data_IF_257488584334
#
_entry.id   IF_257488584334
#
_cell.length_a   1.000
_cell.length_b   1.000
_cell.length_c   1.000
_cell.angle_alpha   90.00
_cell.angle_beta   90.00
_cell.angle_gamma   90.00
#
_symmetry.space_group_name_H-M   'P 1'
#
loop_
_entity.id
_entity.type
_entity.pdbx_description
1 polymer ?
#
# COMPACT_ATOMS: atom_id res chain seq x y z
N UNK A 1 4.62 -24.99 -14.83
CA UNK A 1 4.88 -23.40 -14.65
C UNK A 1 5.81 -23.38 -14.01
N UNK A 2 7.34 -22.73 -14.72
CA UNK A 2 8.38 -22.46 -14.08
C UNK A 2 8.74 -21.30 -13.21
N UNK A 3 9.70 -21.58 -11.77
CA UNK A 3 9.96 -20.64 -10.75
C UNK A 3 9.98 -19.19 -11.90
N UNK A 4 10.48 -19.01 -12.52
CA UNK A 4 10.76 -17.49 -12.73
C UNK A 4 9.14 -17.02 -13.56
N UNK A 5 8.41 -17.89 -14.16
CA UNK A 5 7.42 -17.33 -14.60
C UNK A 5 6.26 -17.30 -12.85
N UNK A 6 6.67 -17.61 -12.12
CA UNK A 6 5.56 -17.51 -10.72
C UNK A 6 6.02 -16.29 -10.08
N UNK A 7 7.34 -15.75 -9.68
CA UNK A 7 8.04 -14.77 -9.40
C UNK A 7 7.56 -13.65 -10.35
N UNK A 8 7.73 -13.59 -11.75
CA UNK A 8 7.18 -12.59 -12.64
C UNK A 8 6.05 -12.56 -12.11
N UNK A 9 5.18 -13.16 -12.56
CA UNK A 9 3.56 -13.23 -12.20
C UNK A 9 2.91 -12.14 -11.02
N UNK A 10 3.73 -13.24 -9.98
CA UNK A 10 3.30 -12.44 -8.58
C UNK A 10 4.00 -10.88 -8.57
N UNK A 11 5.04 -10.49 -8.73
CA UNK A 11 5.37 -8.99 -9.45
C UNK A 11 4.45 -8.18 -9.91
N UNK A 12 3.85 -8.74 -11.10
CA UNK A 12 2.99 -7.80 -12.10
C UNK A 12 1.60 -7.72 -10.89
N UNK A 13 1.27 -8.50 -10.48
CA UNK A 13 0.12 -8.17 -9.58
C UNK A 13 0.08 -6.93 -8.38
N UNK A 14 1.45 -7.37 -7.93
CA UNK A 14 1.83 -5.91 -7.20
C UNK A 14 2.30 -4.89 -7.87
N UNK A 15 2.68 -5.10 -8.87
CA UNK A 15 2.82 -3.74 -9.58
C UNK A 15 1.59 -3.30 -10.11
N UNK A 16 0.70 -3.94 -10.49
CA UNK A 16 -1.14 -3.76 -10.82
C UNK A 16 -1.94 -3.18 -9.14
N UNK A 17 -1.47 -4.07 -8.12
CA UNK A 17 -2.50 -3.81 -7.22
C UNK A 17 -1.89 -1.86 -6.69
N UNK A 18 -0.48 -1.87 -7.17
CA UNK A 18 -0.05 -0.55 -6.23
C UNK A 18 -0.43 0.80 -7.24
N UNK A 19 -0.49 0.51 -8.42
CA UNK A 19 -1.12 1.54 -9.89
C UNK A 19 -2.57 1.85 -8.92
N UNK A 20 -3.40 0.79 -8.72
CA UNK A 20 -4.72 0.75 -8.16
C UNK A 20 -4.87 1.89 -6.50
N UNK A 21 -3.61 1.30 -5.87
CA UNK A 21 -3.51 2.25 -4.95
C UNK A 21 -3.16 3.61 -5.09
N UNK A 22 -2.22 3.80 -6.03
CA UNK A 22 -1.50 5.05 -6.34
C UNK A 22 -2.91 5.94 -7.13
N UNK A 23 -3.70 5.42 -7.67
CA UNK A 23 -4.82 5.91 -8.29
C UNK A 23 -6.25 6.18 -7.32
N UNK A 24 -6.32 5.20 -6.45
CA UNK A 24 -7.09 5.62 -5.86
C UNK A 24 -6.85 6.57 -4.64
N UNK A 25 -5.48 6.78 -4.01
CA UNK A 25 -4.97 7.81 -3.53
C UNK A 25 -4.94 9.33 -3.91
N UNK A 26 -4.58 9.31 -5.20
CA UNK A 26 -4.91 10.27 -5.94
C UNK A 26 -6.73 11.05 -5.78
N UNK A 27 -6.88 10.15 -5.86
CA UNK A 27 -8.70 9.97 -6.28
C UNK A 27 -9.27 10.90 -5.00
N UNK A 28 -8.71 10.55 -3.73
CA UNK A 28 -8.94 11.00 -2.64
C UNK A 28 -8.36 12.27 -2.40
N UNK A 29 -7.76 12.81 -2.99
CA UNK A 29 -7.05 14.30 -2.98
C UNK A 29 -8.13 15.20 -3.86
N UNK A 30 -8.39 14.61 -4.97
CA UNK A 30 -9.07 15.21 -5.64
C UNK A 30 -10.71 15.53 -5.27
N UNK A 31 -11.26 16.68 -5.37
CA UNK A 31 -12.76 17.00 -5.49
C UNK A 31 -13.71 16.07 -6.63
N UNK A 32 -13.83 14.25 -6.30
CA UNK A 32 -14.92 14.03 -7.19
C UNK A 32 -16.26 13.92 -6.45
N UNK A 33 -17.10 13.51 -7.81
CA UNK A 33 -18.62 13.33 -7.66
C UNK A 33 -19.02 11.71 -7.07
N UNK A 34 -19.81 11.81 -6.72
CA UNK A 34 -20.44 10.92 -5.75
C UNK A 34 -20.44 9.66 -6.56
N UNK A 35 -21.13 9.51 -7.90
CA UNK A 35 -20.80 8.16 -8.52
C UNK A 35 -18.96 7.90 -9.15
N UNK A 36 -18.42 8.78 -8.91
CA UNK A 36 -16.74 8.11 -9.43
C UNK A 36 -16.19 7.51 -7.95
N UNK A 37 -16.96 7.47 -6.60
CA UNK A 37 -16.81 7.73 -5.19
C UNK A 37 -16.91 5.90 -5.00
N UNK A 38 -17.94 5.57 -6.37
CA UNK A 38 -18.26 3.89 -6.14
C UNK A 38 -17.31 3.52 -7.03
N UNK A 39 -16.38 3.86 -7.70
CA UNK A 39 -16.02 3.29 -8.92
C UNK A 39 -14.06 3.37 -8.29
N UNK A 40 -14.23 4.36 -7.32
CA UNK A 40 -12.67 4.35 -6.31
C UNK A 40 -12.80 3.59 -5.24
N UNK A 41 -13.90 2.86 -4.83
CA UNK A 41 -14.09 1.99 -3.85
C UNK A 41 -13.70 0.61 -4.39
N UNK A 42 -14.38 0.62 -5.55
CA UNK A 42 -14.57 -0.76 -6.91
C UNK A 42 -12.95 -1.12 -6.72
N UNK A 43 -11.73 0.24 -7.62
CA UNK A 43 -10.67 0.06 -7.95
C UNK A 43 -9.81 0.09 -5.84
N UNK A 44 -10.02 -0.10 -5.27
CA UNK A 44 -9.30 -0.08 -3.86
C UNK A 44 -9.25 -1.57 -3.67
N UNK A 45 -10.67 -2.27 -3.46
CA UNK A 45 -11.08 -3.30 -3.44
C UNK A 45 -10.11 -4.29 -4.70
N UNK A 46 -9.97 -4.16 -5.37
CA UNK A 46 -9.40 -4.95 -6.54
C UNK A 46 -7.73 -4.86 -6.43
N UNK A 47 -7.56 -3.17 -6.03
CA UNK A 47 -6.15 -2.83 -5.79
C UNK A 47 -5.53 -3.93 -5.04
N UNK A 48 -6.33 -4.13 -3.79
CA UNK A 48 -6.31 -5.36 -2.36
C UNK A 48 -6.17 -6.78 -2.88
N UNK A 49 -7.16 -7.12 -3.76
CA UNK A 49 -7.57 -8.39 -3.82
C UNK A 49 -6.32 -8.49 -5.03
N UNK A 50 -5.48 -7.92 -5.80
CA UNK A 50 -4.23 -8.21 -6.56
C UNK A 50 -3.19 -8.37 -5.38
N UNK A 51 -3.33 -7.42 -4.96
CA UNK A 51 -2.10 -7.51 -3.80
C UNK A 51 -1.83 -8.83 -3.05
N UNK A 52 -3.39 -9.14 -2.66
CA UNK A 52 -2.96 -10.59 -1.81
C UNK A 52 -2.93 -11.69 -2.36
N UNK A 53 -3.23 -11.21 -3.95
CA UNK A 53 -2.55 -12.59 -4.67
C UNK A 53 -1.40 -12.68 -5.50
N UNK A 54 -0.84 -11.47 -5.14
CA UNK A 54 0.76 -11.32 -6.05
C UNK A 54 1.57 -11.54 -4.33
N UNK A 55 1.06 -11.18 -3.10
CA UNK A 55 1.39 -11.46 -2.26
C UNK A 55 1.64 -13.27 -2.04
N UNK A 56 0.32 -13.87 -2.31
CA UNK A 56 0.10 -15.15 -1.93
C UNK A 56 1.44 -16.29 -2.93
N UNK A 57 1.05 -15.71 -4.47
CA UNK A 57 2.15 -16.27 -4.98
C UNK A 57 3.59 -16.29 -4.90
N UNK A 58 4.48 -14.45 -4.30
CA UNK A 58 5.77 -14.48 -3.82
C UNK A 58 5.85 -15.11 -1.75
N UNK A 59 4.81 -15.43 -1.40
CA UNK A 59 5.27 -15.72 -0.05
C UNK A 59 6.13 -16.79 0.64
N UNK A 60 6.65 -17.59 -0.54
CA UNK A 60 7.38 -18.39 -0.84
C UNK A 60 8.83 -18.79 -0.56
N UNK A 61 8.89 -17.21 -1.63
CA UNK A 61 10.01 -16.86 -1.74
C UNK A 61 11.08 -16.01 -1.10
N UNK A 62 10.53 -15.25 0.07
CA UNK A 62 11.11 -14.78 1.21
C UNK A 62 9.68 -14.32 2.38
N UNK A 63 10.90 -14.44 3.89
CA UNK A 63 10.24 -14.08 4.54
C UNK A 63 9.47 -12.82 4.35
N UNK A 64 9.94 -11.60 3.70
CA UNK A 64 9.41 -10.61 4.21
C UNK A 64 7.80 -10.34 3.10
N UNK A 65 7.89 -11.12 1.88
CA UNK A 65 6.67 -11.28 1.25
C UNK A 65 5.63 -12.10 2.78
N UNK A 66 6.12 -13.14 3.38
CA UNK A 66 5.23 -13.69 3.82
C UNK A 66 4.66 -13.18 5.02
N UNK A 67 5.27 -11.98 5.69
CA UNK A 67 5.14 -11.18 6.44
C UNK A 67 4.57 -10.12 6.01
N UNK A 68 4.25 -9.89 4.61
CA UNK A 68 3.39 -8.54 3.86
C UNK A 68 2.02 -9.20 3.86
N UNK A 69 2.21 -10.35 3.65
CA UNK A 69 1.11 -11.06 2.99
C UNK A 69 0.22 -11.48 4.35
N UNK A 70 0.30 -11.44 5.57
CA UNK A 70 0.11 -11.85 6.98
C UNK A 70 -0.67 -10.29 7.21
N UNK A 71 -0.07 -9.05 7.01
CA UNK A 71 -0.35 -7.76 7.30
C UNK A 71 -1.33 -7.28 6.42
N UNK A 72 -1.38 -7.51 4.93
CA UNK A 72 -2.48 -7.30 4.09
C UNK A 72 -3.71 -7.97 5.08
N UNK A 73 -4.01 -9.02 4.77
CA UNK A 73 -4.69 -10.29 5.40
C UNK A 73 -5.64 -9.54 6.58
N UNK A 74 -4.38 -8.99 7.89
CA UNK A 74 -4.43 -8.58 8.96
C UNK A 74 -5.21 -6.89 8.01
N UNK A 75 -4.89 -6.34 7.59
CA UNK A 75 -5.65 -4.98 6.95
C UNK A 75 -6.97 -5.36 6.46
N UNK A 76 -7.07 -6.22 6.16
CA UNK A 76 -8.60 -6.74 5.36
C UNK A 76 -9.63 -6.48 6.28
N UNK A 77 -9.16 -7.53 7.21
CA UNK A 77 -10.11 -7.80 8.40
C UNK A 77 -10.26 -6.72 9.39
N UNK A 78 -9.28 -5.47 9.75
CA UNK A 78 -9.36 -4.20 10.05
C UNK A 78 -10.20 -3.34 9.52
N UNK A 79 -10.24 -3.40 8.42
CA UNK A 79 -11.16 -2.61 7.98
C UNK A 79 -12.58 -2.96 7.61
N UNK A 80 -12.71 -4.15 7.27
CA UNK A 80 -14.03 -4.51 7.55
C UNK A 80 -14.65 -4.52 8.98
N UNK A 81 -13.80 -5.49 10.01
CA UNK A 81 -13.84 -5.07 11.36
C UNK A 81 -14.58 -3.26 11.99
N UNK A 82 -13.49 -2.68 11.49
CA UNK A 82 -13.65 -0.74 11.58
C UNK A 82 -14.35 -0.45 10.78
N UNK A 83 -14.93 -0.43 9.68
CA UNK A 83 -15.74 -0.49 8.99
C UNK A 83 -17.83 -0.35 9.81
N UNK A 84 -17.27 -1.64 10.27
CA UNK A 84 -19.16 -2.58 10.99
C UNK A 84 -18.95 -1.93 12.57
N UNK A 85 -17.84 -1.54 12.81
CA UNK A 85 -17.93 -1.01 14.57
C UNK A 85 -18.29 0.89 14.44
N UNK A 86 -17.89 1.38 13.21
CA UNK A 86 -18.10 2.85 12.94
C UNK A 86 -19.52 2.78 12.74
N UNK A 87 -20.00 2.11 11.91
CA UNK A 87 -21.34 1.74 11.45
C UNK A 87 -22.26 2.01 12.60
N UNK A 88 -22.14 1.27 13.83
CA UNK A 88 -22.59 0.97 14.98
C UNK A 88 -22.59 2.16 15.73
N UNK A 89 -21.33 2.98 15.64
CA UNK A 89 -21.00 4.11 16.86
C UNK A 89 -21.72 4.54 15.62
N UNK A 90 -22.29 5.32 14.56
CA UNK A 90 -23.28 5.91 14.23
C UNK A 90 -24.24 5.75 14.30
N UNK A 91 -24.67 4.71 14.27
CA UNK A 91 -26.62 4.25 14.38
C UNK A 91 -26.60 4.36 15.92
N UNK A 92 -26.00 4.50 16.75
CA UNK A 92 -26.21 4.02 17.81
C UNK A 92 -25.60 5.02 19.26
N UNK A 93 -24.38 5.93 18.75
CA UNK A 93 -24.18 6.67 19.64
C UNK A 93 -24.35 8.47 18.95
N UNK A 94 -23.52 8.42 17.92
CA UNK A 94 -23.71 9.97 17.49
C UNK A 94 -22.66 10.09 15.92
N UNK A 95 -22.99 10.79 15.08
CA UNK A 95 -22.17 10.94 14.03
C UNK A 95 -20.84 11.28 14.19
N UNK A 96 -20.70 12.08 14.75
CA UNK A 96 -19.49 12.55 15.91
C UNK A 96 -18.58 11.04 16.59
N UNK A 97 -18.99 10.25 17.21
CA UNK A 97 -18.40 8.99 17.61
C UNK A 97 -18.02 8.18 16.09
N UNK A 98 -19.02 8.08 15.17
CA UNK A 98 -18.43 7.39 13.49
C UNK A 98 -17.21 7.62 13.03
N UNK A 99 -17.11 9.23 12.84
CA UNK A 99 -16.37 10.17 12.45
C UNK A 99 -14.87 9.90 12.99
N UNK A 100 -14.87 9.64 14.62
CA UNK A 100 -13.19 9.48 14.88
C UNK A 100 -13.43 7.96 14.80
N UNK A 101 -14.22 6.80 15.22
CA UNK A 101 -13.83 5.87 14.67
C UNK A 101 -13.26 5.20 13.41
N UNK A 102 -13.67 5.92 12.66
CA UNK A 102 -13.38 5.83 11.11
C UNK A 102 -11.83 5.99 11.31
N UNK A 103 -12.07 7.55 11.87
CA UNK A 103 -10.54 8.28 11.66
C UNK A 103 -9.52 7.26 12.23
N UNK A 104 -9.56 6.76 13.47
CA UNK A 104 -9.17 5.30 14.19
C UNK A 104 -8.70 3.92 13.24
N UNK A 105 -9.44 3.83 12.53
CA UNK A 105 -9.70 2.80 11.73
C UNK A 105 -8.60 3.11 10.61
N UNK A 106 -8.98 4.36 10.12
CA UNK A 106 -8.13 4.35 8.76
C UNK A 106 -6.35 4.77 8.97
N UNK A 107 -6.42 4.76 10.25
CA UNK A 107 -4.42 5.33 10.80
C UNK A 107 -4.19 3.83 10.61
N UNK A 108 -4.99 2.97 11.24
CA UNK A 108 -4.10 1.45 11.59
C UNK A 108 -4.68 1.09 10.18
N UNK A 109 -5.08 0.72 9.27
CA UNK A 109 -5.14 0.38 8.09
C UNK A 109 -4.19 0.74 7.47
N UNK A 110 -3.56 2.64 7.18
CA UNK A 110 -2.56 2.77 6.65
C UNK A 110 -1.21 2.47 6.99
N UNK A 111 -1.22 2.15 8.35
CA UNK A 111 0.45 1.91 9.05
C UNK A 111 0.02 0.50 8.73
N UNK A 112 -0.32 -0.50 8.65
CA UNK A 112 -0.54 -1.74 8.18
C UNK A 112 -0.05 -1.69 6.62
N UNK A 113 -0.83 -1.03 5.83
CA UNK A 113 -0.34 -0.69 4.73
C UNK A 113 1.27 -0.23 4.09
N UNK A 114 1.69 0.49 4.88
CA UNK A 114 2.67 1.01 4.39
C UNK A 114 3.78 -0.10 5.31
N UNK A 115 3.74 -0.75 6.43
CA UNK A 115 3.94 -1.78 6.55
C UNK A 115 4.42 -3.17 5.52
N UNK A 116 3.05 -3.31 4.78
CA UNK A 116 3.20 -4.18 4.33
C UNK A 116 3.72 -3.69 2.32
N UNK A 117 3.62 -2.38 2.38
CA UNK A 117 4.52 -1.72 1.09
C UNK A 117 6.15 -2.06 1.92
N UNK A 118 6.61 -1.49 3.10
CA UNK A 118 8.29 -1.20 3.64
C UNK A 118 8.59 -3.33 3.28
N UNK A 119 8.17 -4.19 3.55
CA UNK A 119 8.53 -5.84 3.73
C UNK A 119 8.05 -6.48 2.36
N UNK A 120 7.07 -5.75 1.53
CA UNK A 120 7.41 -5.90 0.00
C UNK A 120 8.58 -5.49 -0.64
N UNK A 121 8.92 -4.39 -0.26
CA UNK A 121 9.82 -3.82 -1.04
C UNK A 121 11.24 -3.92 -0.44
N UNK A 122 11.58 -4.62 0.20
CA UNK A 122 12.66 -5.47 0.87
C UNK A 122 12.76 -6.90 0.23
N UNK A 123 11.58 -7.46 0.14
CA UNK A 123 11.76 -8.68 -0.58
C UNK A 123 11.87 -8.25 -2.08
N UNK A 124 11.68 -7.55 -2.81
CA UNK A 124 11.55 -7.32 -4.14
C UNK A 124 13.27 -6.83 -4.45
N UNK A 125 14.01 -5.83 -3.59
CA UNK A 125 14.99 -5.61 -3.76
C UNK A 125 16.06 -6.80 -3.22
N UNK A 126 15.34 -7.66 -2.36
CA UNK A 126 16.47 -9.18 -2.49
C UNK A 126 16.68 -9.91 -3.40
N UNK A 127 15.21 -9.64 -3.93
CA UNK A 127 14.84 -10.42 -5.57
C UNK A 127 15.64 -10.62 -6.19
N UNK A 128 16.23 -8.84 -6.46
CA UNK A 128 16.54 -8.21 -7.81
C UNK A 128 17.87 -7.96 -7.17
N UNK A 129 18.35 -8.22 -6.37
CA UNK A 129 19.97 -7.66 -6.25
C UNK A 129 21.14 -8.69 -6.81
N UNK A 130 21.05 -9.82 -6.69
CA UNK A 130 21.79 -10.57 -7.46
C UNK A 130 21.75 -10.69 -9.12
N UNK A 131 20.92 -9.33 -9.42
CA UNK A 131 20.50 -9.27 -11.26
C UNK A 131 20.85 -8.17 -11.22
N UNK A 132 20.74 -7.07 -10.49
CA UNK A 132 20.53 -5.91 -10.65
C UNK A 132 20.80 -5.05 -9.59
N UNK A 133 21.71 -4.53 -8.70
CA UNK A 133 22.41 -4.27 -7.64
C UNK A 133 21.53 -2.73 -7.62
N UNK A 134 21.94 -1.99 -9.13
CA UNK A 134 21.49 -0.46 -8.78
C UNK A 134 20.27 -0.59 -8.97
N UNK A 135 19.61 -0.96 -9.24
CA UNK A 135 18.00 -1.66 -9.25
C UNK A 135 17.40 -1.30 -7.93
N UNK A 136 18.46 -2.76 -7.15
CA UNK A 136 17.63 -2.96 -5.56
C UNK A 136 18.22 -1.13 -4.93
N UNK A 137 19.02 -0.96 -5.16
CA UNK A 137 19.11 0.30 -4.60
C UNK A 137 18.01 1.41 -4.42
N UNK A 138 17.56 1.51 -5.63
CA UNK A 138 16.51 2.59 -5.83
C UNK A 138 14.99 2.44 -5.04
N UNK A 139 15.03 0.94 -5.05
CA UNK A 139 14.44 0.34 -4.00
C UNK A 139 14.57 0.88 -1.90
N UNK A 140 15.82 1.06 -1.80
CA UNK A 140 16.23 1.43 -0.97
C UNK A 140 15.41 2.91 -0.31
N UNK A 141 15.73 3.69 -1.44
CA UNK A 141 15.34 5.07 -0.97
C UNK A 141 13.79 5.28 -1.19
N UNK A 142 13.41 4.07 -1.84
CA UNK A 142 11.29 3.78 -2.00
C UNK A 142 10.76 3.40 -0.38
N UNK A 143 12.20 2.38 0.30
CA UNK A 143 11.70 1.94 1.55
C UNK A 143 12.30 3.11 2.77
N UNK A 144 12.97 3.98 2.45
CA UNK A 144 13.23 5.32 3.65
C UNK A 144 11.98 6.19 3.29
N UNK A 145 11.14 6.25 2.23
CA UNK A 145 10.45 7.30 1.75
C UNK A 145 8.97 6.60 2.40
N UNK A 146 8.64 5.12 2.36
CA UNK A 146 8.06 4.70 3.15
C UNK A 146 7.76 5.08 4.65
N UNK A 147 8.87 5.30 5.29
CA UNK A 147 9.09 5.67 6.89
C UNK A 147 8.89 7.19 6.88
N UNK A 148 8.83 8.21 5.88
CA UNK A 148 8.57 9.37 5.80
C UNK A 148 7.61 9.68 5.82
N UNK A 149 6.85 8.47 5.42
CA UNK A 149 5.31 8.64 4.75
C UNK A 149 4.47 8.79 6.00
N UNK A 150 4.73 7.10 6.53
CA UNK A 150 4.16 7.38 7.88
C UNK A 150 4.39 7.98 9.11
N UNK A 151 5.69 8.58 8.84
CA UNK A 151 5.87 9.82 10.02
C UNK A 151 5.01 11.10 9.82
N UNK A 152 4.91 11.24 8.76
CA UNK A 152 3.87 12.35 8.26
C UNK A 152 2.60 12.49 8.73
N UNK A 153 2.29 11.13 8.42
CA UNK A 153 0.68 10.91 8.93
C UNK A 153 0.49 11.03 10.18
N UNK A 154 1.22 10.38 10.66
CA UNK A 154 1.14 10.36 12.39
C UNK A 154 1.85 11.57 13.01
N UNK A 155 2.24 12.33 12.65
CA UNK A 155 2.33 13.66 12.76
C UNK A 155 1.20 14.78 12.46
N UNK A 156 0.93 14.46 11.56
CA UNK A 156 -0.92 15.09 10.85
C UNK A 156 -1.31 14.58 12.10
N UNK A 157 -2.23 13.14 12.94
CA UNK A 157 -2.87 12.77 13.83
C UNK A 157 -2.75 13.85 14.83
N UNK A 158 -1.03 13.72 15.33
CA UNK A 158 -1.08 14.07 16.44
C UNK A 158 -1.51 15.49 16.43
N UNK A 159 -0.85 16.47 15.50
CA UNK A 159 -1.32 17.82 15.47
C UNK A 159 -2.75 18.01 15.59
N UNK A 160 -3.87 17.31 14.69
CA UNK A 160 -5.14 17.75 14.73
C UNK A 160 -5.57 16.81 15.93
N UNK A 161 -5.64 16.36 16.80
CA UNK A 161 -5.73 15.48 17.91
C UNK A 161 -5.20 16.76 19.22
N UNK A 162 -4.08 17.29 18.64
CA UNK A 162 -4.08 18.57 19.56
C UNK A 162 -4.28 20.37 19.23
N UNK A 163 -5.24 19.68 18.40
CA UNK A 163 -6.16 21.34 17.78
C UNK A 163 -4.93 22.30 17.25
N UNK A 164 -4.21 22.01 16.71
CA UNK A 164 -2.85 22.82 16.19
C UNK A 164 -3.19 23.26 14.86
N UNK A 165 -3.30 24.36 14.49
CA UNK A 165 -3.50 24.80 13.10
C UNK A 165 -2.91 24.41 12.03
N UNK A 166 -1.90 23.55 12.01
CA UNK A 166 -1.07 22.74 11.06
C UNK A 166 -1.25 21.78 10.66
N UNK A 167 -2.40 20.84 11.22
CA UNK A 167 -2.81 19.66 11.25
C UNK A 167 -3.74 19.32 9.70
N UNK A 168 -4.04 20.61 9.02
CA UNK A 168 -4.88 20.40 7.73
C UNK A 168 -3.59 20.05 6.45
N UNK A 169 -2.32 21.05 6.96
CA UNK A 169 -1.62 21.28 5.75
C UNK A 169 -0.80 19.29 5.94
N UNK A 170 -0.47 19.89 7.01
CA UNK A 170 0.68 17.95 7.21
C UNK A 170 -0.01 16.79 6.85
N UNK A 171 -1.92 16.69 6.90
CA UNK A 171 -2.55 16.14 6.02
C UNK A 171 -2.42 15.85 4.97
N UNK A 172 -2.67 16.81 4.08
CA UNK A 172 -2.72 17.17 2.67
C UNK A 172 -1.12 16.58 2.00
N UNK A 173 0.09 16.90 3.12
CA UNK A 173 1.45 16.65 2.56
C UNK A 173 1.42 15.32 3.08
N UNK A 174 0.75 14.87 3.83
CA UNK A 174 0.95 12.93 4.06
C UNK A 174 0.31 12.42 2.55
N UNK A 175 -1.15 13.20 2.27
CA UNK A 175 -1.77 12.30 1.61
C UNK A 175 -0.69 12.41 0.15
N UNK A 176 -0.09 13.80 -0.48
CA UNK A 176 0.71 13.75 -1.80
C UNK A 176 1.94 12.80 -1.56
N UNK A 177 2.62 12.78 -0.02
CA UNK A 177 3.65 11.91 -0.18
C UNK A 177 3.56 10.29 -0.16
N UNK A 178 1.74 10.28 0.19
CA UNK A 178 1.44 8.78 0.21
C UNK A 178 1.16 8.34 -1.58
N UNK A 179 0.74 9.40 -2.41
CA UNK A 179 0.34 9.27 -3.75
C UNK A 179 2.21 8.82 -4.44
N UNK A 180 2.93 9.80 -3.89
CA UNK A 180 3.67 9.75 -4.40
C UNK A 180 4.92 8.51 -4.26
N UNK A 181 4.74 8.26 -3.23
CA UNK A 181 5.68 6.58 -2.35
C UNK A 181 4.85 6.24 -3.00
N UNK A 182 3.06 5.45 -3.48
CA UNK A 182 2.67 4.55 -4.02
C UNK A 182 3.11 4.72 -5.66
N UNK A 183 2.96 5.60 -6.27
CA UNK A 183 3.57 5.93 -8.08
C UNK A 183 5.14 4.90 -8.21
N UNK A 184 6.25 5.78 -6.81
CA UNK A 184 7.48 5.23 -7.07
C UNK A 184 7.68 3.74 -7.20
N UNK A 185 6.87 3.36 -5.62
CA UNK A 185 6.67 1.96 -5.68
C UNK A 185 6.53 1.14 -6.99
N UNK A 186 5.24 1.80 -7.60
CA UNK A 186 4.80 0.95 -8.88
C UNK A 186 5.86 1.15 -10.06
N UNK A 187 6.45 1.86 -10.36
CA UNK A 187 7.82 2.16 -11.03
C UNK A 187 8.67 1.59 -10.69
N UNK A 188 9.12 1.07 -9.90
CA UNK A 188 10.14 -0.13 -9.12
C UNK A 188 9.87 -0.96 -9.47
N UNK A 189 8.60 -1.96 -9.35
CA UNK A 189 7.89 -3.20 -9.50
C UNK A 189 7.83 -3.38 -11.01
N UNK A 190 7.94 -2.31 -11.75
CA UNK A 190 7.61 -2.36 -13.28
C UNK A 190 8.57 -2.26 -13.89
N UNK A 191 10.29 -1.77 -13.38
CA UNK A 191 11.59 -1.90 -13.74
C UNK A 191 11.59 -3.56 -13.38
N UNK A 192 11.85 -3.89 -12.18
CA UNK A 192 12.02 -5.89 -11.42
C UNK A 192 11.12 -6.37 -12.58
N UNK A 193 10.07 -6.24 -13.06
CA UNK A 193 9.17 -6.94 -13.70
C UNK A 193 10.11 -7.20 -15.26
N UNK A 194 10.55 -6.16 -15.57
CA UNK A 194 11.07 -6.39 -17.13
C UNK A 194 12.44 -6.72 -16.68
N UNK A 195 13.18 -6.73 -16.04
CA UNK A 195 14.70 -7.30 -15.43
C UNK A 195 14.41 -8.84 -15.13
N UNK A 196 13.30 -8.90 -14.60
CA UNK A 196 13.14 -10.64 -14.94
C UNK A 196 12.61 -11.08 -15.82
N UNK A 197 11.94 -10.66 -16.51
CA UNK A 197 11.57 -11.01 -17.79
C UNK A 197 12.58 -11.31 -19.02
N UNK A 198 13.49 -10.52 -19.02
CA UNK A 198 15.03 -10.43 -19.67
C UNK A 198 16.05 -11.59 -19.36
N UNK A 199 15.69 -11.87 -17.91
CA UNK A 199 16.45 -13.29 -17.93
C UNK A 199 16.43 -14.69 -18.74
N UNK A 200 17.26 -14.99 -19.87
CA UNK A 200 16.56 -16.66 -20.01
C UNK A 200 16.83 -17.12 -18.85
N UNK A 201 16.27 -18.18 -18.94
CA UNK A 201 16.56 -18.99 -17.76
C UNK A 201 17.46 -20.43 -17.89
N UNK A 202 18.34 -20.66 -16.79
CA UNK A 202 19.48 -21.63 -16.76
C UNK A 202 18.59 -23.06 -17.71
N UNK A 203 18.59 -23.15 -18.97
CA UNK A 203 18.16 -24.24 -19.66
C UNK A 203 17.33 -23.98 -21.26
N UNK A 204 17.41 -22.89 -21.63
CA UNK A 204 17.12 -23.24 -23.13
C UNK A 204 18.93 -22.87 -23.94
#
# INVERSE_FOLDING_TARGET
>A
MNQNQRKQRGVELLFLAQVFAAATSLAAILPLPDGLLNLVSLASIAGLVLMVAGLNTLRTQNGGYRWAYRLTIGELVLAFLGGTVSAFAGMMVSVAAMLQTMSLVSIFVMALELAAMYLCCGGTMELIRPIAPQAAEQGSMIRMLILVVLAASVASLALDLLSLGAASFVALLASILQVACAAYFARFLFQCRKLMGAVPGPGE
#
